data_IF_416687232212
#
_entry.id   IF_416687232212
#
_cell.length_a   1.000
_cell.length_b   1.000
_cell.length_c   1.000
_cell.angle_alpha   90.00
_cell.angle_beta   90.00
_cell.angle_gamma   90.00
#
_symmetry.space_group_name_H-M   'P 1'
#
loop_
_entity.id
_entity.type
_entity.pdbx_description
1 polymer ?
#
# COMPACT_ATOMS: atom_id res chain seq x y z
N UNK A 1 -15.71 24.92 9.67
CA UNK A 1 -15.96 23.62 10.69
C UNK A 1 -17.12 23.87 11.53
N UNK A 2 -17.58 22.87 12.42
CA UNK A 2 -18.99 23.18 13.00
C UNK A 2 -19.05 22.78 14.59
N UNK A 3 -17.93 22.69 14.79
CA UNK A 3 -17.34 22.19 16.62
C UNK A 3 -16.54 22.72 16.87
N UNK A 4 -16.52 22.98 18.34
CA UNK A 4 -15.06 23.22 19.23
C UNK A 4 -14.30 22.16 19.14
N UNK A 5 -15.20 21.20 19.01
CA UNK A 5 -13.88 19.11 19.20
C UNK A 5 -13.15 19.31 18.04
N UNK A 6 -14.14 19.51 17.15
CA UNK A 6 -13.18 19.61 15.46
C UNK A 6 -11.92 20.49 16.05
N UNK A 7 -11.67 21.70 15.98
CA UNK A 7 -10.87 22.77 15.78
C UNK A 7 -9.63 22.24 17.12
N UNK A 8 -10.39 21.82 18.22
CA UNK A 8 -8.51 21.22 19.05
C UNK A 8 -8.39 20.15 18.29
N UNK A 9 -9.10 19.25 17.81
CA UNK A 9 -8.31 18.12 16.80
C UNK A 9 -7.69 18.55 15.91
N UNK A 10 -7.75 19.68 15.26
CA UNK A 10 -6.74 20.03 14.17
C UNK A 10 -5.55 20.49 14.21
N UNK A 11 -6.03 21.99 15.69
CA UNK A 11 -5.37 23.09 15.84
C UNK A 11 -4.08 22.94 16.64
N UNK A 12 -5.45 21.99 17.74
CA UNK A 12 -4.90 22.10 19.27
C UNK A 12 -5.68 22.46 20.04
N UNK A 13 -6.17 23.71 19.48
CA UNK A 13 -6.58 24.62 20.49
C UNK A 13 -8.34 25.37 19.90
N UNK A 14 -8.95 26.23 20.37
CA UNK A 14 -10.70 26.71 19.98
C UNK A 14 -10.23 27.82 18.96
N UNK A 15 -11.09 27.87 18.49
CA UNK A 15 -11.13 29.17 17.49
C UNK A 15 -11.79 28.94 15.73
N UNK A 16 -11.52 27.44 15.47
CA UNK A 16 -11.98 27.45 13.84
C UNK A 16 -13.50 27.72 13.84
N UNK A 17 -13.96 27.31 14.80
CA UNK A 17 -15.86 27.23 14.30
C UNK A 17 -16.31 28.87 14.46
N UNK A 18 -15.55 29.89 14.21
CA UNK A 18 -15.70 31.03 14.64
C UNK A 18 -15.22 31.35 12.94
N UNK A 19 -15.09 30.78 12.58
CA UNK A 19 -14.29 31.46 11.22
C UNK A 19 -15.69 31.47 10.07
N UNK A 20 -15.92 32.57 9.27
CA UNK A 20 -16.93 32.90 8.71
C UNK A 20 -17.09 32.19 7.42
N UNK A 21 -16.10 31.46 7.08
CA UNK A 21 -16.09 30.67 5.75
C UNK A 21 -15.44 31.38 4.26
N UNK A 22 -16.01 30.93 3.32
CA UNK A 22 -15.52 31.59 2.16
C UNK A 22 -13.99 32.12 1.92
N UNK A 23 -13.46 31.29 2.47
CA UNK A 23 -11.68 31.42 2.61
C UNK A 23 -10.99 31.87 3.98
N UNK A 24 -12.14 32.63 4.97
CA UNK A 24 -11.76 32.56 6.40
C UNK A 24 -10.65 31.56 6.83
N UNK A 25 -9.65 31.81 7.08
CA UNK A 25 -8.50 30.17 7.98
C UNK A 25 -8.03 30.90 9.02
N UNK A 26 -7.67 29.96 10.23
CA UNK A 26 -6.25 29.94 10.68
C UNK A 26 -5.15 29.09 10.42
N UNK A 27 -4.52 29.82 10.14
CA UNK A 27 -2.68 29.28 9.54
C UNK A 27 -2.00 29.28 11.30
N UNK A 28 -1.21 27.91 11.26
CA UNK A 28 -0.22 27.92 12.07
C UNK A 28 1.14 26.92 12.01
N UNK A 29 2.14 27.89 11.94
CA UNK A 29 3.53 27.63 11.65
C UNK A 29 3.99 27.07 12.32
N UNK A 30 4.71 25.72 12.08
CA UNK A 30 5.25 24.54 13.18
C UNK A 30 4.59 24.29 14.52
N UNK A 31 3.65 24.34 14.36
CA UNK A 31 2.93 24.04 15.89
C UNK A 31 2.71 25.58 16.91
N UNK A 32 2.78 26.28 16.58
CA UNK A 32 3.00 27.79 17.09
C UNK A 32 1.87 28.52 17.35
N UNK A 33 1.35 29.83 17.62
CA UNK A 33 0.42 30.53 17.67
C UNK A 33 -0.31 30.44 16.57
N UNK A 34 -1.97 30.43 16.48
CA UNK A 34 -2.47 30.43 15.06
C UNK A 34 -2.51 31.80 14.65
N UNK A 35 -3.02 32.59 13.27
CA UNK A 35 -2.80 33.78 12.87
C UNK A 35 -4.52 33.59 11.91
N UNK A 36 -5.01 34.36 11.88
CA UNK A 36 -6.07 34.75 11.23
C UNK A 36 -5.54 34.83 9.91
N UNK A 37 -5.97 34.51 8.45
CA UNK A 37 -6.02 34.39 7.59
C UNK A 37 -7.16 34.69 6.68
N UNK A 38 -7.22 35.46 5.20
CA UNK A 38 -8.17 35.29 4.42
C UNK A 38 -7.51 34.52 2.95
N UNK A 39 -8.09 33.51 2.31
CA UNK A 39 -7.85 32.55 1.05
C UNK A 39 -7.88 33.32 0.25
N UNK A 40 -7.30 33.60 -0.75
CA UNK A 40 -7.26 34.65 -2.06
C UNK A 40 -8.74 33.22 -2.74
N UNK A 41 -9.59 34.27 -3.78
CA UNK A 41 -10.55 33.32 -3.93
C UNK A 41 -9.83 33.40 -5.64
N UNK A 42 -9.88 32.09 -6.40
CA UNK A 42 -9.32 31.80 -7.53
C UNK A 42 -10.38 30.77 -8.47
N UNK A 43 -11.05 31.23 -9.24
CA UNK A 43 -12.58 30.78 -10.60
C UNK A 43 -11.76 29.10 -10.67
N UNK A 44 -12.69 28.70 -10.85
CA UNK A 44 -12.27 27.03 -12.13
C UNK A 44 -11.83 27.81 -13.46
N UNK A 45 -12.54 28.37 -13.99
CA UNK A 45 -12.03 29.44 -15.24
C UNK A 45 -10.20 30.00 -15.00
N UNK A 46 -10.11 30.18 -13.90
CA UNK A 46 -8.65 30.74 -13.56
C UNK A 46 -7.50 29.80 -13.73
N UNK A 47 -8.52 28.66 -12.94
CA UNK A 47 -7.03 27.62 -12.85
C UNK A 47 -6.95 26.71 -14.22
N UNK A 48 -7.95 26.39 -15.04
CA UNK A 48 -8.39 26.23 -15.85
C UNK A 48 -7.38 27.06 -17.25
N UNK A 49 -7.44 27.90 -17.22
CA UNK A 49 -6.75 29.24 -18.22
C UNK A 49 -4.89 28.94 -18.02
N UNK A 50 -4.95 28.79 -16.59
CA UNK A 50 -3.25 28.44 -15.99
C UNK A 50 -2.56 27.03 -16.62
N UNK A 51 -3.98 26.49 -16.35
CA UNK A 51 -3.57 25.19 -16.90
C UNK A 51 -3.30 24.98 -18.43
N UNK A 52 -4.85 25.37 -19.12
CA UNK A 52 -4.08 25.29 -20.44
C UNK A 52 -2.83 26.01 -21.05
N UNK A 53 -2.85 26.90 -20.32
CA UNK A 53 -1.29 27.76 -20.72
C UNK A 53 0.08 26.80 -20.51
N UNK A 54 -0.22 25.74 -19.23
CA UNK A 54 1.33 25.00 -19.24
C UNK A 54 1.30 23.55 -19.70
N UNK A 55 -0.13 23.27 -20.25
CA UNK A 55 0.04 22.11 -21.19
C UNK A 55 0.53 21.98 -22.52
N UNK A 56 0.89 24.03 -23.03
CA UNK A 56 1.66 24.11 -24.07
C UNK A 56 2.94 24.38 -24.00
N UNK A 57 3.61 24.50 -22.60
CA UNK A 57 5.00 24.55 -22.65
C UNK A 57 5.67 23.04 -22.75
N UNK A 58 4.66 21.60 -22.44
CA UNK A 58 5.62 21.08 -21.86
C UNK A 58 4.41 19.77 -22.07
N UNK A 59 4.79 18.43 -22.05
CA UNK A 59 4.35 16.93 -21.76
C UNK A 59 4.70 17.04 -20.29
N UNK A 60 3.68 16.40 -19.37
CA UNK A 60 3.73 15.54 -18.31
C UNK A 60 4.76 14.60 -18.14
N UNK A 61 5.94 14.78 -17.27
CA UNK A 61 6.44 13.40 -17.24
C UNK A 61 6.07 13.03 -15.32
N UNK A 62 5.08 11.61 -15.77
CA UNK A 62 4.76 11.10 -14.18
C UNK A 62 5.74 10.34 -13.89
N UNK A 63 5.64 10.05 -12.51
CA UNK A 63 6.46 9.07 -11.81
C UNK A 63 6.10 7.77 -11.43
N UNK A 64 6.15 6.91 -12.50
CA UNK A 64 4.99 5.72 -11.89
C UNK A 64 5.06 5.33 -10.86
N UNK A 65 6.36 5.05 -10.31
CA UNK A 65 6.50 4.65 -8.77
C UNK A 65 5.65 5.41 -8.12
N UNK A 66 5.61 6.80 -7.75
CA UNK A 66 4.04 7.25 -7.05
C UNK A 66 2.97 6.31 -6.72
N UNK A 67 2.18 5.53 -7.94
CA UNK A 67 1.08 5.57 -7.80
C UNK A 67 0.95 3.80 -8.37
N UNK A 68 2.18 3.45 -8.01
CA UNK A 68 2.76 2.11 -8.13
C UNK A 68 2.20 1.38 -6.83
N UNK A 69 1.34 0.32 -6.76
CA UNK A 69 1.37 -0.33 -5.42
C UNK A 69 2.54 -1.07 -4.72
N UNK A 70 3.02 -0.97 -3.39
CA UNK A 70 4.06 -1.33 -2.92
C UNK A 70 3.80 -2.69 -3.04
N UNK A 71 2.44 -3.44 -3.39
CA UNK A 71 2.97 -5.07 -3.80
C UNK A 71 3.22 -5.60 -5.60
N UNK A 72 3.50 -4.64 -6.29
CA UNK A 72 4.25 -4.28 -7.47
C UNK A 72 4.71 -4.04 -7.46
N UNK A 73 6.24 -5.08 -7.99
CA UNK A 73 7.39 -4.83 -8.17
C UNK A 73 7.36 -4.48 -9.49
N UNK A 74 7.93 -3.02 -9.59
CA UNK A 74 8.10 -2.75 -10.69
C UNK A 74 8.54 -3.70 -12.52
N UNK A 75 7.59 -3.63 -12.70
CA UNK A 75 7.76 -3.72 -14.40
C UNK A 75 6.81 -2.63 -15.08
N UNK A 76 7.50 -1.86 -15.72
CA UNK A 76 7.27 -0.27 -16.48
C UNK A 76 6.23 -0.13 -17.19
N UNK A 77 5.57 0.87 -17.53
CA UNK A 77 5.03 1.47 -18.11
C UNK A 77 4.20 0.58 -19.60
N UNK A 78 2.83 0.92 -19.56
CA UNK A 78 2.53 2.15 -20.26
C UNK A 78 0.55 1.68 -20.26
N UNK A 79 -0.13 2.82 -20.35
CA UNK A 79 -1.37 2.92 -20.07
C UNK A 79 -2.39 3.07 -19.47
N UNK A 80 -3.08 4.55 -18.85
CA UNK A 80 -4.06 4.99 -18.86
C UNK A 80 -5.36 3.29 -18.38
N UNK A 81 -5.63 3.80 -17.29
CA UNK A 81 -6.93 3.47 -16.20
C UNK A 81 -7.04 3.72 -15.16
N UNK A 82 -8.09 3.96 -14.66
CA UNK A 82 -8.53 4.87 -13.30
C UNK A 82 -9.14 3.54 -12.22
N UNK A 83 -8.76 3.18 -11.80
CA UNK A 83 -9.18 2.50 -10.25
C UNK A 83 -8.95 2.68 -8.89
N UNK A 84 -10.18 1.99 -8.26
CA UNK A 84 -10.26 2.87 -6.88
C UNK A 84 -9.10 2.22 -5.50
N UNK A 85 -9.47 3.14 -4.71
CA UNK A 85 -8.45 2.67 -3.66
C UNK A 85 -9.88 1.65 -2.66
N UNK A 86 -8.54 0.70 -2.00
CA UNK A 86 -9.77 -0.33 -0.96
C UNK A 86 -8.72 -1.29 0.16
N UNK A 87 -8.36 0.35 1.02
CA UNK A 87 -7.63 -0.03 2.61
C UNK A 87 -8.44 -0.86 3.14
N UNK A 88 -7.76 -2.15 3.16
CA UNK A 88 -8.05 -2.96 4.19
C UNK A 88 -7.05 -3.13 5.38
N UNK A 89 -7.39 -3.03 6.95
CA UNK A 89 -7.15 -2.39 8.02
C UNK A 89 -6.63 -4.08 8.41
N UNK A 90 -5.22 -3.77 9.28
CA UNK A 90 -5.06 -5.10 9.73
C UNK A 90 -4.91 -4.79 11.43
N UNK A 91 -5.68 -5.87 11.64
CA UNK A 91 -5.78 -5.82 13.50
C UNK A 91 -6.58 -7.45 13.77
N UNK A 92 -5.28 -8.63 13.71
CA UNK A 92 -5.75 -9.32 15.03
C UNK A 92 -5.16 -10.76 14.88
N UNK A 93 -3.73 -11.13 16.15
CA UNK A 93 -4.40 -12.04 16.62
C UNK A 93 -3.10 -12.93 17.08
N UNK A 94 -2.25 -12.94 17.87
CA UNK A 94 -1.64 -13.61 19.28
C UNK A 94 -0.95 -14.76 18.44
N UNK A 95 0.20 -15.14 19.10
CA UNK A 95 0.61 -16.42 19.53
C UNK A 95 1.94 -16.93 19.04
N UNK A 96 3.28 -17.08 19.94
CA UNK A 96 4.12 -18.09 19.72
C UNK A 96 3.59 -19.45 18.94
N UNK A 97 4.57 -19.34 17.78
CA UNK A 97 5.71 -20.57 17.51
C UNK A 97 5.92 -20.64 16.56
N UNK A 98 7.56 -19.59 16.14
CA UNK A 98 8.51 -19.33 14.90
C UNK A 98 8.62 -21.22 14.33
N UNK A 99 8.62 -21.80 15.11
CA UNK A 99 8.48 -23.24 14.57
C UNK A 99 7.24 -23.75 13.81
N UNK A 100 6.35 -23.59 13.72
CA UNK A 100 4.85 -24.48 13.10
C UNK A 100 4.64 -23.79 11.77
N UNK A 101 4.87 -22.28 11.74
CA UNK A 101 4.30 -21.80 10.34
C UNK A 101 4.74 -22.40 9.07
N UNK A 102 6.22 -22.84 9.39
CA UNK A 102 7.28 -22.77 7.95
C UNK A 102 7.16 -24.61 7.89
N UNK A 103 6.91 -25.29 8.76
CA UNK A 103 6.55 -26.76 8.39
C UNK A 103 4.82 -26.94 7.78
N UNK A 104 3.96 -25.89 8.50
CA UNK A 104 2.81 -25.59 8.24
C UNK A 104 2.85 -25.69 6.24
N UNK A 105 3.60 -24.33 6.05
CA UNK A 105 3.73 -23.89 4.49
C UNK A 105 4.81 -25.20 3.78
N UNK A 106 5.35 -25.75 4.16
CA UNK A 106 6.27 -27.08 3.78
C UNK A 106 5.25 -27.30 3.31
N UNK A 107 4.45 -28.68 4.30
CA UNK A 107 3.22 -29.35 4.02
C UNK A 107 2.42 -29.29 2.90
N UNK A 108 1.60 -27.66 2.93
CA UNK A 108 1.25 -27.00 2.01
C UNK A 108 1.62 -27.11 0.28
N UNK A 109 3.15 -26.88 0.48
CA UNK A 109 3.56 -26.84 -0.51
C UNK A 109 4.05 -28.12 -1.61
N UNK A 110 3.74 -29.49 -0.55
CA UNK A 110 4.14 -30.67 -1.18
C UNK A 110 2.84 -31.40 -1.32
N UNK A 111 2.03 -30.92 -0.26
CA UNK A 111 0.53 -31.58 -0.41
C UNK A 111 -0.21 -31.24 -1.57
N UNK A 112 -0.06 -30.10 -1.98
CA UNK A 112 -0.93 -29.27 -3.42
C UNK A 112 -0.40 -28.99 -4.30
N UNK A 113 1.33 -29.59 -4.88
CA UNK A 113 1.92 -28.85 -5.60
C UNK A 113 2.11 -27.84 -6.08
N UNK A 114 1.68 -26.89 -5.24
CA UNK A 114 1.73 -25.38 -5.64
C UNK A 114 2.45 -24.67 -4.66
N UNK A 115 3.86 -24.23 -5.79
CA UNK A 115 4.40 -23.41 -4.50
C UNK A 115 4.79 -21.65 -5.31
N UNK A 116 3.61 -21.03 -4.84
CA UNK A 116 3.51 -19.43 -5.02
C UNK A 116 3.27 -18.50 -3.98
N UNK A 117 3.49 -17.79 -3.14
CA UNK A 117 3.70 -16.91 -2.41
C UNK A 117 2.40 -16.14 -1.75
N UNK A 118 1.53 -16.00 -3.36
CA UNK A 118 0.40 -15.85 -2.76
C UNK A 118 -0.96 -17.09 -2.50
N UNK A 119 -0.17 -18.25 -2.99
CA UNK A 119 -0.78 -19.69 -2.91
C UNK A 119 -1.17 -19.99 -1.00
N UNK A 120 0.70 -19.86 -0.44
CA UNK A 120 0.69 -19.42 0.89
C UNK A 120 0.47 -18.68 2.03
N UNK A 121 0.50 -17.24 1.40
CA UNK A 121 -0.17 -16.71 2.12
C UNK A 121 -2.34 -16.56 2.27
N UNK A 122 -2.69 -17.10 1.01
CA UNK A 122 -4.33 -17.33 1.80
C UNK A 122 -4.57 -18.67 1.95
N UNK A 123 -3.62 -19.92 2.21
CA UNK A 123 -3.76 -21.10 2.70
C UNK A 123 -3.50 -20.93 4.24
N UNK A 124 -2.13 -20.05 4.20
CA UNK A 124 -1.97 -19.72 6.09
C UNK A 124 -2.33 -18.74 6.83
N UNK A 125 -3.24 -17.90 6.15
CA UNK A 125 -3.99 -16.50 6.69
C UNK A 125 -2.92 -15.58 6.85
N UNK A 126 -1.41 -15.66 6.26
CA UNK A 126 -0.31 -14.49 6.52
C UNK A 126 -0.48 -13.68 5.95
N UNK A 127 0.11 -12.15 6.04
CA UNK A 127 0.74 -11.10 5.07
C UNK A 127 1.58 -11.84 4.20
N UNK A 128 1.61 -11.07 3.02
CA UNK A 128 1.90 -11.10 1.72
C UNK A 128 3.95 -11.41 2.29
N UNK A 129 4.11 -10.65 2.93
CA UNK A 129 6.36 -10.53 2.91
C UNK A 129 6.48 -11.74 4.14
N UNK A 130 5.39 -11.42 5.10
CA UNK A 130 5.63 -13.13 5.68
C UNK A 130 5.62 -14.58 4.90
N UNK A 131 4.69 -14.65 4.18
CA UNK A 131 4.80 -15.62 2.74
C UNK A 131 5.98 -16.14 2.02
N UNK A 132 6.33 -14.59 1.72
CA UNK A 132 7.81 -14.21 0.50
C UNK A 132 8.70 -14.82 1.38
N UNK A 133 8.59 -14.69 2.40
CA UNK A 133 9.92 -14.98 3.62
C UNK A 133 10.12 -16.52 3.33
N UNK A 134 9.00 -17.14 3.77
CA UNK A 134 8.86 -18.69 3.94
C UNK A 134 9.18 -19.53 2.50
N UNK A 135 9.07 -18.43 1.51
CA UNK A 135 8.97 -18.99 -0.30
C UNK A 135 10.59 -19.01 -0.14
N UNK A 136 11.59 -18.06 0.72
CA UNK A 136 12.90 -16.94 0.18
C UNK A 136 13.92 -18.62 0.92
N UNK A 137 12.77 -19.12 2.26
CA UNK A 137 13.70 -19.80 3.52
C UNK A 137 13.40 -21.36 2.44
N UNK A 138 12.34 -21.65 2.03
CA UNK A 138 12.01 -22.90 1.22
C UNK A 138 13.26 -22.95 0.14
N UNK A 139 13.30 -21.84 -0.80
CA UNK A 139 14.33 -21.99 -1.83
C UNK A 139 16.01 -22.00 -1.19
N UNK A 140 16.19 -21.27 -0.01
CA UNK A 140 17.38 -21.21 0.21
C UNK A 140 17.71 -22.88 0.84
N UNK A 141 16.77 -23.09 0.95
CA UNK A 141 16.37 -25.08 1.79
C UNK A 141 16.59 -25.81 0.46
N UNK A 142 16.18 -25.58 -0.66
CA UNK A 142 16.30 -25.99 -1.87
C UNK A 142 14.93 -27.09 -2.14
N UNK A 143 13.94 -26.83 -0.99
CA UNK A 143 12.89 -27.39 -1.38
C UNK A 143 11.60 -27.07 -3.01
N UNK A 144 12.37 -25.53 -3.14
CA UNK A 144 11.30 -25.05 -4.30
C UNK A 144 12.64 -24.43 -5.16
N UNK A 145 12.70 -23.95 -6.25
CA UNK A 145 13.54 -23.51 -6.78
C UNK A 145 13.09 -21.70 -7.14
N UNK A 146 14.15 -21.16 -8.27
CA UNK A 146 13.54 -19.95 -8.46
C UNK A 146 12.89 -19.54 -8.66
N UNK A 147 11.82 -18.31 -8.74
CA UNK A 147 10.72 -17.47 -9.13
C UNK A 147 10.50 -17.38 -10.61
N UNK A 148 9.78 -18.06 -11.32
CA UNK A 148 9.49 -17.74 -12.61
C UNK A 148 8.98 -16.44 -12.59
N UNK A 149 8.45 -15.87 -13.93
CA UNK A 149 7.57 -14.70 -14.41
C UNK A 149 6.17 -14.79 -13.52
N UNK A 150 5.87 -15.60 -13.52
CA UNK A 150 4.37 -15.47 -12.92
C UNK A 150 4.50 -15.75 -11.17
N UNK A 151 5.37 -15.53 -10.37
CA UNK A 151 5.82 -15.64 -9.42
C UNK A 151 5.74 -17.12 -8.60
N UNK A 152 5.50 -18.14 -9.52
CA UNK A 152 5.54 -20.07 -9.28
C UNK A 152 6.67 -20.11 -9.27
N UNK A 153 7.04 -21.19 -8.54
CA UNK A 153 8.16 -22.15 -8.08
C UNK A 153 8.10 -23.00 -8.28
N UNK A 154 9.56 -23.76 -9.07
CA UNK A 154 9.57 -25.48 -9.31
C UNK A 154 9.51 -25.91 -8.14
N UNK A 155 8.89 -27.30 -7.59
CA UNK A 155 9.31 -27.89 -6.57
C UNK A 155 10.00 -28.80 -6.64
N UNK A 156 11.62 -28.77 -5.93
CA UNK A 156 12.27 -29.52 -6.67
C UNK A 156 12.64 -30.90 -5.45
N UNK A 157 12.11 -30.34 -4.62
CA UNK A 157 11.83 -32.16 -3.77
C UNK A 157 10.50 -32.97 -4.33
N UNK A 158 10.76 -34.01 -4.91
CA UNK A 158 9.63 -35.16 -5.54
C UNK A 158 9.62 -35.43 -3.58
N UNK A 159 8.33 -35.84 -3.52
CA UNK A 159 7.62 -36.55 -2.28
C UNK A 159 8.37 -38.01 -2.55
N UNK A 160 9.56 -38.69 -1.84
CA UNK A 160 10.06 -39.62 -1.41
C UNK A 160 8.98 -40.48 -0.99
N UNK A 161 8.22 -41.18 -1.00
CA UNK A 161 7.40 -42.52 -1.13
C UNK A 161 6.40 -43.46 -1.97
N UNK A 162 7.33 -43.82 -2.98
CA UNK A 162 6.98 -45.53 -2.77
C UNK A 162 8.55 -45.97 -2.88
N UNK A 163 9.26 -46.54 -1.80
CA UNK A 163 8.76 -47.89 -1.17
C UNK A 163 9.24 -48.49 0.42
N UNK A 164 8.57 -49.14 0.91
CA UNK A 164 8.84 -50.23 1.74
C UNK A 164 8.85 -50.04 3.21
#
# INVERSE_FOLDING_TARGET
>A
MTSKIDSRTILGEMGAEQLLGQGDMLFMAGGGRTTRVHGPFCSDSEVESVVAHLKRQGRPSYLEAVTADEGEGAKGSASDEVEMDGAVFDQGSFGETGGDLYAQAMQVVLRDKKASTSYIQRRLQIGYNRAASLMEKMEMEGIVGPANHAGKREILVEADAHVS
#
